data_IF_203517277312
#
_entry.id   IF_203517277312
#
_cell.length_a   1.000
_cell.length_b   1.000
_cell.length_c   1.000
_cell.angle_alpha   90.00
_cell.angle_beta   90.00
_cell.angle_gamma   90.00
#
_symmetry.space_group_name_H-M   'P 1'
#
loop_
_entity.id
_entity.type
_entity.pdbx_description
1 polymer ?
#
# COMPACT_ATOMS: atom_id res chain seq x y z
N UNK A 1 9.87 54.75 -9.05
CA UNK A 1 10.75 53.55 -9.65
C UNK A 1 10.15 52.78 -10.95
N UNK A 2 10.36 53.94 -11.52
CA UNK A 2 11.04 53.74 -13.00
C UNK A 2 10.17 52.19 -13.86
N UNK A 3 9.57 52.35 -14.58
CA UNK A 3 9.16 51.67 -15.83
C UNK A 3 10.50 51.03 -16.89
N UNK A 4 10.85 50.40 -17.10
CA UNK A 4 11.71 50.32 -17.62
C UNK A 4 11.78 49.22 -18.93
N UNK A 5 11.72 49.79 -20.40
CA UNK A 5 11.35 49.20 -21.08
C UNK A 5 12.59 48.74 -21.77
N UNK A 6 12.46 47.64 -22.04
CA UNK A 6 13.77 46.56 -23.45
C UNK A 6 13.11 46.49 -24.28
N UNK A 7 14.03 46.13 -25.54
CA UNK A 7 13.28 46.60 -26.89
C UNK A 7 13.33 45.15 -27.78
N UNK A 8 12.65 45.50 -29.36
CA UNK A 8 13.06 44.69 -30.62
C UNK A 8 13.51 43.31 -30.67
N UNK A 9 12.54 42.61 -31.15
CA UNK A 9 13.10 41.67 -32.08
C UNK A 9 12.22 41.29 -33.32
N UNK A 10 12.23 41.81 -34.35
CA UNK A 10 12.25 42.27 -35.58
C UNK A 10 12.30 41.32 -36.44
N UNK A 11 11.45 40.26 -37.11
CA UNK A 11 11.72 38.89 -37.91
C UNK A 11 12.04 40.28 -39.46
N UNK A 12 13.03 40.00 -39.90
CA UNK A 12 13.46 40.27 -41.12
C UNK A 12 13.20 39.52 -42.30
N UNK A 13 12.11 39.88 -42.77
CA UNK A 13 11.77 39.83 -44.03
C UNK A 13 12.63 40.25 -45.30
N UNK A 14 13.71 39.84 -45.88
CA UNK A 14 14.24 39.97 -46.46
C UNK A 14 13.47 39.41 -48.12
N UNK A 15 13.12 40.60 -48.91
CA UNK A 15 12.46 41.18 -50.08
C UNK A 15 13.50 40.77 -51.37
N UNK A 16 13.23 39.70 -51.95
CA UNK A 16 13.86 39.64 -53.23
C UNK A 16 14.24 40.15 -54.51
N UNK A 17 15.37 40.28 -55.43
CA UNK A 17 15.13 40.46 -56.92
C UNK A 17 16.12 38.83 -57.18
N UNK A 18 15.86 38.06 -58.43
CA UNK A 18 15.42 38.21 -59.27
C UNK A 18 16.42 37.54 -60.09
N UNK A 19 16.80 36.21 -60.76
CA UNK A 19 17.97 36.02 -61.75
C UNK A 19 16.84 34.80 -62.46
N UNK A 20 16.32 35.78 -63.72
CA UNK A 20 16.16 35.58 -64.76
C UNK A 20 16.72 33.14 -65.51
N UNK A 21 16.66 32.87 -65.49
CA UNK A 21 16.74 31.34 -66.34
C UNK A 21 15.98 30.72 -66.39
N UNK A 22 15.40 30.39 -67.65
CA UNK A 22 14.95 29.27 -68.44
C UNK A 22 14.18 28.27 -67.61
N UNK A 23 13.05 28.36 -67.91
CA UNK A 23 11.85 27.12 -67.86
C UNK A 23 12.43 26.18 -68.62
N UNK A 24 12.52 25.02 -67.95
CA UNK A 24 12.14 23.93 -69.33
C UNK A 24 11.28 23.14 -67.99
N UNK A 25 10.01 23.16 -68.03
CA UNK A 25 9.43 21.49 -68.33
C UNK A 25 9.38 21.33 -66.79
N UNK A 26 8.32 21.44 -66.25
CA UNK A 26 7.71 20.52 -64.97
C UNK A 26 8.24 19.07 -65.10
N UNK A 27 9.20 18.50 -63.98
CA UNK A 27 9.38 17.11 -63.87
C UNK A 27 7.46 16.43 -63.69
N UNK A 28 7.18 15.95 -64.64
CA UNK A 28 6.11 15.02 -64.26
C UNK A 28 6.38 14.20 -63.10
N UNK A 29 5.74 14.44 -62.47
CA UNK A 29 5.97 12.98 -61.16
C UNK A 29 5.38 11.79 -61.42
N UNK A 30 6.51 11.39 -62.42
CA UNK A 30 5.95 10.05 -62.83
C UNK A 30 5.80 9.09 -61.69
N UNK A 31 4.71 8.74 -61.65
CA UNK A 31 3.98 7.72 -60.72
C UNK A 31 4.97 6.67 -61.07
N UNK A 32 5.80 5.90 -60.34
CA UNK A 32 6.80 5.14 -60.52
C UNK A 32 5.59 3.83 -60.95
N UNK A 33 5.25 3.24 -61.68
CA UNK A 33 4.49 2.12 -61.95
C UNK A 33 5.19 0.94 -61.74
N UNK A 34 4.25 0.43 -60.09
CA UNK A 34 5.31 -0.78 -59.60
C UNK A 34 5.93 -1.73 -61.00
N UNK A 35 7.20 -1.45 -60.48
CA UNK A 35 7.96 -2.46 -61.56
C UNK A 35 6.90 -3.65 -61.44
N UNK A 36 6.58 -4.61 -62.45
CA UNK A 36 6.23 -5.60 -62.52
C UNK A 36 6.30 -6.77 -61.93
N UNK A 37 6.47 -7.08 -60.72
CA UNK A 37 7.09 -7.97 -59.43
C UNK A 37 7.93 -8.96 -60.54
N UNK A 38 8.80 -8.49 -60.17
CA UNK A 38 10.32 -9.20 -61.23
C UNK A 38 9.82 -10.53 -60.89
N UNK A 39 10.04 -11.50 -61.95
CA UNK A 39 9.59 -12.94 -62.01
C UNK A 39 10.32 -13.76 -61.13
N UNK A 40 9.86 -13.92 -60.24
CA UNK A 40 9.99 -14.70 -59.13
C UNK A 40 11.01 -16.17 -59.54
N UNK A 41 12.59 -15.87 -59.45
CA UNK A 41 12.88 -16.70 -60.09
C UNK A 41 12.79 -18.12 -59.35
N UNK A 42 12.12 -19.08 -59.85
CA UNK A 42 11.77 -20.28 -59.18
C UNK A 42 13.02 -21.02 -58.56
N UNK A 43 13.92 -20.64 -57.52
CA UNK A 43 14.90 -21.17 -56.16
C UNK A 43 14.41 -22.88 -57.11
N UNK A 44 15.04 -23.55 -57.89
CA UNK A 44 14.97 -24.34 -58.24
C UNK A 44 15.57 -25.83 -56.88
N UNK A 45 15.13 -25.43 -56.05
CA UNK A 45 15.70 -25.98 -54.44
C UNK A 45 14.43 -25.73 -53.46
N UNK A 46 13.35 -26.66 -53.53
CA UNK A 46 12.23 -26.25 -52.81
C UNK A 46 12.45 -26.63 -51.22
N UNK A 47 13.88 -27.33 -50.91
CA UNK A 47 13.85 -27.68 -49.63
C UNK A 47 14.43 -26.35 -48.62
N UNK A 48 14.76 -25.61 -49.42
CA UNK A 48 15.62 -24.21 -49.12
C UNK A 48 14.45 -23.61 -48.27
N UNK A 49 13.27 -23.19 -49.37
CA UNK A 49 11.96 -22.60 -48.82
C UNK A 49 11.04 -23.21 -47.56
N UNK A 50 11.36 -24.90 -48.08
CA UNK A 50 10.88 -25.55 -46.70
C UNK A 50 11.80 -25.29 -45.59
N UNK A 51 13.02 -25.10 -45.79
CA UNK A 51 13.88 -25.22 -44.20
C UNK A 51 13.69 -24.06 -43.59
N UNK A 52 13.49 -22.61 -44.54
CA UNK A 52 13.54 -20.92 -44.46
C UNK A 52 11.64 -20.79 -43.42
N UNK A 53 10.96 -21.20 -43.96
CA UNK A 53 9.42 -22.05 -43.06
C UNK A 53 9.56 -22.39 -41.70
N UNK A 54 10.76 -23.30 -41.70
CA UNK A 54 10.65 -24.68 -40.69
C UNK A 54 11.40 -23.33 -39.58
N UNK A 55 12.67 -22.81 -40.03
CA UNK A 55 13.03 -21.73 -39.13
C UNK A 55 12.24 -20.46 -38.35
N UNK A 56 11.19 -20.32 -39.49
CA UNK A 56 10.54 -18.85 -38.94
C UNK A 56 9.60 -19.92 -38.11
N UNK A 57 9.12 -21.03 -37.88
CA UNK A 57 8.40 -21.31 -37.54
C UNK A 57 8.74 -21.44 -35.95
N UNK A 58 9.88 -21.92 -35.86
CA UNK A 58 10.89 -22.32 -34.59
C UNK A 58 11.31 -21.05 -34.00
N UNK A 59 11.72 -20.07 -34.57
CA UNK A 59 11.77 -18.74 -33.91
C UNK A 59 10.87 -18.14 -33.15
N UNK A 60 9.47 -18.56 -34.10
CA UNK A 60 8.04 -17.87 -33.38
C UNK A 60 7.76 -19.01 -32.28
N UNK A 61 8.28 -19.84 -32.15
CA UNK A 61 7.48 -20.78 -30.84
C UNK A 61 8.54 -20.28 -29.89
N UNK A 62 10.26 -20.21 -30.15
CA UNK A 62 11.11 -20.33 -29.11
C UNK A 62 10.79 -18.30 -28.55
N UNK A 63 10.44 -17.48 -29.35
CA UNK A 63 10.01 -16.02 -28.87
C UNK A 63 8.76 -15.84 -27.54
N UNK A 64 7.50 -16.62 -28.35
CA UNK A 64 6.60 -17.13 -27.63
C UNK A 64 6.57 -17.83 -26.01
N UNK A 65 7.35 -18.61 -26.28
CA UNK A 65 8.13 -19.44 -24.85
C UNK A 65 9.30 -18.31 -24.43
N UNK A 66 10.12 -17.83 -25.16
CA UNK A 66 10.78 -16.79 -24.22
C UNK A 66 9.86 -15.41 -23.39
N UNK A 67 9.07 -15.12 -24.49
CA UNK A 67 7.68 -13.88 -23.69
C UNK A 67 6.90 -14.34 -22.38
N UNK A 68 6.95 -15.37 -22.55
CA UNK A 68 5.86 -16.10 -21.25
C UNK A 68 7.24 -16.35 -20.19
N UNK A 69 8.74 -16.91 -20.17
CA UNK A 69 9.10 -17.05 -18.84
C UNK A 69 9.91 -15.83 -18.64
N UNK A 70 9.54 -14.76 -19.37
CA UNK A 70 9.69 -13.18 -19.03
C UNK A 70 8.61 -12.64 -18.63
N UNK A 71 7.84 -12.77 -18.45
CA UNK A 71 6.30 -12.41 -17.79
C UNK A 71 6.28 -12.85 -16.73
N UNK A 72 6.92 -14.02 -16.10
CA UNK A 72 6.48 -14.62 -14.47
C UNK A 72 7.91 -14.02 -13.78
N UNK A 73 8.60 -13.88 -14.52
CA UNK A 73 9.98 -13.13 -13.78
C UNK A 73 9.37 -11.68 -13.62
N UNK A 74 8.78 -10.77 -14.29
CA UNK A 74 8.50 -9.54 -13.98
C UNK A 74 7.45 -9.23 -13.06
N UNK A 75 6.13 -10.31 -12.85
CA UNK A 75 5.43 -10.90 -11.67
C UNK A 75 6.08 -10.38 -10.44
N UNK A 76 7.07 -11.51 -10.17
CA UNK A 76 8.13 -11.89 -8.83
C UNK A 76 8.17 -10.58 -8.50
N UNK A 77 9.19 -9.63 -9.30
CA UNK A 77 9.86 -8.86 -9.16
C UNK A 77 8.65 -7.39 -8.69
N UNK A 78 7.82 -7.46 -9.23
CA UNK A 78 6.44 -6.30 -9.06
C UNK A 78 5.68 -7.00 -7.52
N UNK A 79 5.44 -8.11 -7.16
CA UNK A 79 5.11 -8.43 -6.16
C UNK A 79 6.24 -8.12 -5.10
N UNK A 80 7.64 -8.42 -5.33
CA UNK A 80 8.66 -8.29 -4.11
C UNK A 80 8.73 -6.26 -3.68
N UNK A 81 8.48 -5.81 -5.06
CA UNK A 81 8.57 -4.62 -5.22
C UNK A 81 7.52 -3.92 -4.01
N UNK A 82 6.44 -4.74 -3.60
CA UNK A 82 5.32 -4.22 -3.60
C UNK A 82 5.09 -4.90 -2.13
N UNK A 83 5.50 -5.57 -1.61
CA UNK A 83 5.60 -6.30 -0.22
C UNK A 83 4.96 -5.35 0.77
N UNK A 84 3.82 -5.62 1.53
CA UNK A 84 3.54 -5.03 2.60
C UNK A 84 3.89 -5.52 3.79
N UNK A 85 4.67 -4.70 4.54
CA UNK A 85 4.95 -5.16 5.93
C UNK A 85 4.21 -4.81 7.40
N UNK A 86 3.11 -5.06 7.39
CA UNK A 86 2.35 -4.89 8.88
C UNK A 86 3.28 -5.06 10.37
N UNK A 87 3.61 -3.96 10.98
CA UNK A 87 3.96 -3.84 12.30
C UNK A 87 3.03 -3.69 13.35
N UNK A 88 3.17 -4.29 14.38
CA UNK A 88 2.24 -3.94 15.49
C UNK A 88 2.80 -3.17 16.84
N UNK A 89 3.09 -1.98 17.05
CA UNK A 89 3.73 -1.62 18.13
C UNK A 89 3.20 -1.49 18.90
N UNK A 90 3.38 -1.41 20.81
CA UNK A 90 2.47 -0.78 21.72
C UNK A 90 4.02 -0.18 22.52
N UNK A 91 3.50 0.69 23.37
CA UNK A 91 4.52 1.33 23.80
C UNK A 91 4.29 2.30 24.87
N UNK A 92 5.12 2.61 25.93
CA UNK A 92 4.84 3.53 26.87
C UNK A 92 5.59 5.00 26.52
N UNK A 93 5.24 6.30 26.63
CA UNK A 93 6.07 6.98 26.48
C UNK A 93 5.35 8.60 27.27
N UNK A 94 6.76 9.29 28.08
CA UNK A 94 6.10 9.82 28.86
C UNK A 94 7.74 11.06 29.44
N UNK A 95 7.48 12.18 29.77
CA UNK A 95 8.91 12.65 30.15
C UNK A 95 8.45 12.66 31.38
N UNK A 96 9.96 12.79 32.16
CA UNK A 96 10.35 12.04 33.49
C UNK A 96 9.05 12.23 34.78
N UNK A 97 7.86 13.44 34.77
CA UNK A 97 6.78 13.38 35.47
C UNK A 97 5.89 12.40 35.79
N UNK A 98 5.94 12.07 36.91
CA UNK A 98 4.73 10.70 37.44
C UNK A 98 3.44 10.69 36.90
N UNK A 99 2.98 11.86 35.52
CA UNK A 99 1.74 12.04 35.62
C UNK A 99 1.70 12.15 33.94
N UNK A 100 2.52 12.21 32.76
CA UNK A 100 3.26 12.52 31.78
C UNK A 100 2.91 10.78 30.99
N UNK A 101 2.55 9.89 31.43
CA UNK A 101 2.89 8.84 30.71
C UNK A 101 1.48 8.31 30.12
N UNK A 102 1.56 8.21 28.62
CA UNK A 102 1.01 7.79 27.26
C UNK A 102 1.03 6.38 27.11
N UNK A 103 0.01 5.33 27.28
CA UNK A 103 0.07 4.41 26.59
C UNK A 103 -0.87 4.14 25.25
N UNK A 104 0.50 3.84 24.32
CA UNK A 104 0.18 4.10 22.66
C UNK A 104 0.10 2.62 21.67
N UNK A 105 -0.74 1.85 21.40
CA UNK A 105 -0.93 1.05 20.01
C UNK A 105 -1.19 1.55 18.67
N UNK A 106 0.30 1.27 17.80
CA UNK A 106 -0.39 1.78 16.85
C UNK A 106 0.34 0.74 15.71
N UNK A 107 -0.10 0.84 14.15
CA UNK A 107 0.21 0.15 13.54
C UNK A 107 0.79 0.82 12.27
N UNK A 108 2.22 0.22 12.20
CA UNK A 108 2.62 0.97 10.79
C UNK A 108 2.85 -0.66 9.66
N UNK A 109 3.57 0.36 8.87
CA UNK A 109 3.44 -0.15 7.34
C UNK A 109 4.94 -0.21 7.25
N UNK A 110 5.88 -0.46 7.54
CA UNK A 110 7.53 -0.33 6.88
C UNK A 110 8.18 -1.67 5.77
N UNK A 111 6.49 -2.01 4.97
CA UNK A 111 7.20 -2.64 3.51
C UNK A 111 6.73 -1.66 2.66
N UNK A 112 7.50 -2.13 1.31
CA UNK A 112 7.27 -1.44 0.05
C UNK A 112 6.18 -0.77 -0.75
N UNK A 113 4.83 -1.69 -0.27
CA UNK A 113 3.81 -1.71 -0.66
C UNK A 113 2.94 -1.05 0.05
N UNK A 114 1.46 -1.10 -0.17
CA UNK A 114 0.56 -0.29 0.44
C UNK A 114 -0.35 -1.93 0.83
N UNK A 115 -0.80 -1.69 1.69
CA UNK A 115 -1.65 -3.02 2.48
C UNK A 115 -3.10 -2.71 2.95
N UNK A 116 -3.92 -3.17 2.74
CA UNK A 116 -5.79 -3.27 2.43
C UNK A 116 -5.21 -3.68 4.35
N UNK A 117 -5.93 -3.27 5.24
CA UNK A 117 -6.32 -3.65 6.61
C UNK A 117 -8.02 -4.16 6.68
N UNK A 118 -8.01 -5.38 6.69
CA UNK A 118 -9.43 -5.83 6.93
C UNK A 118 -9.85 -5.79 7.99
N UNK A 119 -9.17 -6.40 9.07
CA UNK A 119 -9.76 -6.66 10.63
C UNK A 119 -8.53 -6.14 11.22
N UNK A 120 -8.81 -5.21 12.38
CA UNK A 120 -7.88 -5.14 13.13
C UNK A 120 -8.70 -5.50 14.83
N UNK A 121 -8.08 -6.40 15.27
CA UNK A 121 -8.24 -6.00 16.99
C UNK A 121 -7.81 -6.71 18.17
N UNK A 122 -7.96 -5.87 19.41
CA UNK A 122 -6.93 -6.39 20.96
C UNK A 122 -7.61 -7.86 21.32
N UNK A 123 -6.62 -8.65 21.60
CA UNK A 123 -6.44 -10.01 22.34
C UNK A 123 -5.94 -9.55 23.72
N UNK A 124 -7.08 -10.51 24.69
CA UNK A 124 -6.13 -9.88 25.75
C UNK A 124 -6.05 -12.19 26.11
N UNK A 125 -4.64 -12.38 26.56
CA UNK A 125 -4.43 -13.95 26.88
C UNK A 125 -5.38 -14.69 25.86
N UNK A 126 -4.66 -14.14 24.30
CA UNK A 126 -5.14 -14.87 23.32
C UNK A 126 -6.37 -15.05 22.69
N UNK A 127 -7.52 -14.36 23.61
CA UNK A 127 -8.68 -14.36 23.09
C UNK A 127 -9.29 -12.99 22.58
N UNK A 128 -10.17 -12.88 21.36
CA UNK A 128 -10.52 -11.68 20.57
C UNK A 128 -11.53 -10.89 21.44
N UNK A 129 -11.18 -9.68 21.49
CA UNK A 129 -11.88 -8.39 22.67
C UNK A 129 -12.38 -7.63 21.84
N UNK A 130 -14.13 -7.62 22.42
CA UNK A 130 -15.05 -6.70 21.06
C UNK A 130 -14.75 -4.98 20.90
N UNK A 131 -14.55 -4.77 19.57
CA UNK A 131 -14.50 -3.94 18.86
C UNK A 131 -15.16 -2.53 19.65
N UNK A 132 -16.36 -2.70 19.65
CA UNK A 132 -17.50 -1.81 19.90
C UNK A 132 -16.99 -0.37 21.48
N UNK A 133 -16.47 -1.29 22.05
CA UNK A 133 -15.90 -0.30 23.10
C UNK A 133 -14.31 -1.10 23.70
N UNK A 134 -13.42 -1.17 22.49
CA UNK A 134 -12.23 -1.94 22.82
C UNK A 134 -11.52 -1.52 23.83
N UNK A 135 -11.42 -0.43 24.31
CA UNK A 135 -10.80 0.05 25.29
C UNK A 135 -11.39 -0.48 26.70
N UNK A 136 -12.27 -0.24 26.97
CA UNK A 136 -13.30 -1.01 27.96
C UNK A 136 -13.30 -2.71 28.03
N UNK A 137 -13.29 -3.02 26.99
CA UNK A 137 -13.58 -4.66 26.85
C UNK A 137 -12.23 -4.92 27.43
N UNK A 138 -10.94 -3.94 26.79
CA UNK A 138 -9.30 -4.93 26.59
C UNK A 138 -9.12 -4.87 28.30
N UNK A 139 -9.75 -3.25 29.16
CA UNK A 139 -9.42 -3.01 30.58
C UNK A 139 -9.99 -4.27 31.63
N UNK A 140 -11.20 -3.96 31.39
CA UNK A 140 -12.08 -5.72 31.98
C UNK A 140 -11.37 -6.86 32.07
N UNK A 141 -11.11 -7.61 30.85
CA UNK A 141 -10.36 -8.86 30.17
C UNK A 141 -9.33 -8.50 30.81
N UNK A 142 -8.42 -7.48 31.02
CA UNK A 142 -7.07 -7.77 31.79
C UNK A 142 -6.98 -7.69 33.18
N UNK A 143 -7.96 -6.84 33.46
CA UNK A 143 -7.91 -6.04 34.75
C UNK A 143 -8.60 -5.26 35.41
N UNK A 144 -9.84 -6.39 35.18
CA UNK A 144 -11.14 -6.18 35.86
C UNK A 144 -11.02 -5.24 37.05
N UNK A 145 -10.13 -5.97 38.20
CA UNK A 145 -10.53 -5.36 39.85
C UNK A 145 -10.17 -3.61 39.71
N UNK A 146 -9.17 -3.89 39.21
CA UNK A 146 -8.36 -1.86 38.76
C UNK A 146 -9.73 -1.45 37.91
N UNK A 147 -9.74 -1.70 36.63
CA UNK A 147 -11.05 -1.38 36.23
C UNK A 147 -12.42 -0.61 37.16
N UNK A 148 -13.01 -1.73 38.03
CA UNK A 148 -14.42 -1.16 38.73
C UNK A 148 -13.95 -0.39 40.21
N UNK A 149 -12.55 -0.28 40.16
CA UNK A 149 -11.75 0.50 41.16
C UNK A 149 -11.96 1.91 40.57
N UNK A 150 -11.72 2.18 39.69
CA UNK A 150 -11.32 3.36 38.60
C UNK A 150 -13.00 3.53 38.28
N UNK A 151 -13.58 2.93 37.85
CA UNK A 151 -15.26 3.53 37.42
C UNK A 151 -15.95 3.62 38.31
N UNK A 152 -15.60 3.30 39.89
CA UNK A 152 -16.66 3.66 41.32
C UNK A 152 -15.60 4.83 41.66
N UNK A 153 -14.72 5.42 41.45
CA UNK A 153 -14.10 6.56 41.87
C UNK A 153 -14.88 7.88 41.53
N UNK A 154 -15.96 7.96 40.60
CA UNK A 154 -16.81 9.35 39.90
C UNK A 154 -17.95 8.54 39.81
N UNK A 155 -18.56 9.87 39.57
CA UNK A 155 -19.83 9.60 39.25
C UNK A 155 -19.93 9.03 37.74
N UNK A 156 -19.61 9.21 37.09
CA UNK A 156 -19.44 8.94 35.55
C UNK A 156 -17.60 8.34 35.36
N UNK A 157 -17.72 7.20 35.01
CA UNK A 157 -17.09 6.30 35.08
C UNK A 157 -15.56 7.10 34.10
N UNK A 158 -15.78 7.69 32.67
CA UNK A 158 -15.35 8.55 31.84
C UNK A 158 -14.63 9.87 32.58
N UNK A 159 -15.05 10.64 33.48
CA UNK A 159 -14.25 11.26 34.27
C UNK A 159 -12.98 10.77 35.08
N UNK A 160 -13.29 9.54 35.61
CA UNK A 160 -12.05 8.51 36.11
C UNK A 160 -11.39 7.81 35.12
N UNK A 161 -11.72 7.07 34.38
CA UNK A 161 -11.06 6.45 33.20
C UNK A 161 -10.13 8.04 32.09
N UNK A 162 -10.69 9.37 31.96
CA UNK A 162 -9.91 10.25 31.71
C UNK A 162 -9.83 9.98 30.09
N UNK A 163 -8.88 11.20 29.44
CA UNK A 163 -8.67 10.95 28.07
C UNK A 163 -8.35 9.79 27.11
N UNK A 164 -8.81 8.90 26.21
CA UNK A 164 -8.79 7.70 25.41
C UNK A 164 -9.31 8.08 24.07
N UNK A 165 -7.88 8.40 23.44
CA UNK A 165 -8.05 8.05 22.04
C UNK A 165 -8.36 7.14 21.19
N UNK A 166 -9.31 6.67 20.57
CA UNK A 166 -8.82 5.31 19.86
C UNK A 166 -9.59 5.61 18.51
N UNK A 167 -9.24 5.17 17.36
CA UNK A 167 -9.08 4.82 15.74
C UNK A 167 -9.53 3.36 15.70
N UNK A 168 -11.06 3.46 14.84
CA UNK A 168 -11.63 2.54 14.08
C UNK A 168 -10.48 1.95 12.88
N UNK A 169 -10.06 0.71 13.07
CA UNK A 169 -9.13 0.44 11.79
C UNK A 169 -10.40 -0.48 11.43
N UNK A 170 -10.57 -0.47 9.91
CA UNK A 170 -11.55 -1.32 9.60
C UNK A 170 -11.50 -0.95 7.85
N UNK A 171 -10.95 -1.84 7.01
CA UNK A 171 -11.12 -1.39 5.59
C UNK A 171 -10.90 -0.22 4.95
N UNK A 172 -9.63 -0.15 5.97
CA UNK A 172 -8.46 0.98 5.50
C UNK A 172 -7.05 0.80 4.47
N UNK A 173 -6.46 1.89 3.95
CA UNK A 173 -5.48 1.51 3.37
C UNK A 173 -4.21 2.25 4.47
N UNK A 174 -3.05 1.54 4.33
CA UNK A 174 -1.83 1.98 4.90
C UNK A 174 -0.87 2.11 3.96
N UNK A 175 -0.18 3.40 3.23
CA UNK A 175 0.59 2.99 3.02
C UNK A 175 1.66 2.66 3.47
N UNK A 176 3.18 2.66 2.52
CA UNK A 176 4.85 2.39 2.93
C UNK A 176 5.04 3.03 3.64
N UNK A 177 5.49 2.99 4.81
CA UNK A 177 5.84 3.94 6.08
C UNK A 177 4.63 4.80 6.78
N UNK A 178 3.58 4.80 6.46
CA UNK A 178 2.53 4.96 7.24
C UNK A 178 2.12 4.32 8.63
N UNK A 179 2.09 5.07 9.62
CA UNK A 179 1.79 4.75 11.02
C UNK A 179 0.12 5.51 11.39
N UNK A 180 -0.63 4.26 12.27
CA UNK A 180 -2.02 4.94 12.84
C UNK A 180 -1.87 4.26 14.47
N UNK A 181 -1.91 5.52 14.66
CA UNK A 181 -2.64 4.72 16.07
C UNK A 181 -3.77 4.38 16.87
N UNK A 182 -3.89 3.18 17.09
CA UNK A 182 -5.21 2.67 17.25
C UNK A 182 -5.80 3.15 18.51
N UNK A 183 -4.73 3.15 19.50
CA UNK A 183 -5.21 3.75 20.77
C UNK A 183 -4.40 4.57 21.65
N UNK A 184 -4.79 5.45 22.10
CA UNK A 184 -3.89 6.38 23.01
C UNK A 184 -4.44 6.74 24.37
N UNK A 185 -3.54 6.59 25.35
CA UNK A 185 -4.13 6.66 26.75
C UNK A 185 -3.14 7.65 27.76
N UNK A 186 -3.80 8.30 28.53
CA UNK A 186 -3.18 8.95 29.53
C UNK A 186 -3.32 8.71 30.54
N UNK A 187 -2.18 8.43 31.43
CA UNK A 187 -1.95 8.45 32.59
C UNK A 187 -2.24 10.02 33.74
N UNK A 188 -3.37 9.59 34.72
CA UNK A 188 -3.64 10.66 35.55
C UNK A 188 -3.20 9.78 36.79
N UNK A 189 -3.23 10.96 37.71
CA UNK A 189 -3.39 10.27 39.54
C UNK A 189 -5.12 9.19 39.47
N UNK A 190 -5.84 9.58 38.68
CA UNK A 190 -6.59 8.95 39.12
C UNK A 190 -7.39 7.54 38.72
N UNK A 191 -6.38 7.53 37.20
CA UNK A 191 -6.81 6.16 36.46
C UNK A 191 -5.50 5.81 36.69
N UNK A 192 -4.10 5.91 37.14
CA UNK A 192 -2.77 5.76 37.55
C UNK A 192 -3.03 3.90 38.06
N UNK A 193 -4.03 3.34 38.92
CA UNK A 193 -3.82 2.07 39.41
C UNK A 193 -4.16 1.14 37.80
N UNK A 194 -5.29 1.32 37.30
CA UNK A 194 -5.72 1.16 36.23
C UNK A 194 -4.48 0.91 34.99
N UNK A 195 -3.81 1.98 34.52
CA UNK A 195 -2.81 2.92 33.45
C UNK A 195 -1.68 1.73 34.08
N UNK A 196 -1.35 1.28 35.18
CA UNK A 196 -0.20 0.34 35.48
C UNK A 196 -0.37 -0.78 35.13
N UNK A 197 -1.69 -1.50 35.59
CA UNK A 197 -2.18 -2.79 35.41
C UNK A 197 -1.81 -2.90 34.16
N UNK A 198 -2.49 -2.30 32.51
CA UNK A 198 -2.62 -2.41 31.49
C UNK A 198 -1.60 -2.17 30.93
N UNK A 199 -0.74 -1.50 31.57
CA UNK A 199 0.92 -1.51 31.40
C UNK A 199 1.60 -3.05 30.98
N UNK A 200 1.49 -3.17 32.75
CA UNK A 200 1.60 -4.68 32.99
C UNK A 200 1.24 -5.77 32.18
N UNK A 201 0.27 -5.48 31.75
CA UNK A 201 -0.43 -6.76 31.03
C UNK A 201 0.18 -6.55 29.56
N UNK A 202 0.49 -5.35 28.76
CA UNK A 202 0.84 -5.47 27.43
C UNK A 202 2.64 -5.92 27.97
N UNK A 203 2.99 -5.45 28.75
CA UNK A 203 4.73 -5.54 29.19
C UNK A 203 4.87 -7.45 29.29
N UNK A 204 3.77 -7.81 29.90
CA UNK A 204 3.65 -9.66 29.89
C UNK A 204 3.49 -10.37 28.36
N UNK A 205 2.67 -9.33 27.42
CA UNK A 205 1.76 -9.55 26.40
C UNK A 205 0.52 -10.49 26.21
N UNK A 206 0.06 -10.33 27.49
CA UNK A 206 -1.12 -10.90 27.77
C UNK A 206 -2.42 -9.59 27.25
N UNK A 207 -2.22 -8.45 26.70
CA UNK A 207 -2.56 -7.92 25.98
C UNK A 207 -1.80 -7.43 24.32
N UNK A 208 -2.40 -8.22 23.73
CA UNK A 208 -1.56 -8.34 21.81
C UNK A 208 -2.93 -7.50 20.75
N UNK A 209 -1.85 -7.39 19.96
CA UNK A 209 -2.79 -6.57 18.54
C UNK A 209 -3.34 -7.90 18.03
N UNK A 210 -3.92 -8.05 17.09
CA UNK A 210 -4.18 -8.92 15.60
C UNK A 210 -4.49 -7.82 14.86
N UNK A 211 -4.00 -8.13 13.75
CA UNK A 211 -4.64 -7.56 12.44
C UNK A 211 -4.27 -8.29 10.92
N UNK A 212 -5.25 -8.52 10.25
CA UNK A 212 -5.35 -9.36 8.64
C UNK A 212 -5.22 -8.28 7.79
N UNK A 213 -4.44 -8.13 6.94
CA UNK A 213 -4.27 -7.32 6.12
C UNK A 213 -3.67 -8.03 4.83
N UNK A 214 -4.07 -7.42 3.55
CA UNK A 214 -3.50 -8.12 2.28
C UNK A 214 -2.95 -6.92 1.40
N UNK A 215 -1.91 -7.46 0.10
CA UNK A 215 -1.64 -6.73 -0.67
C UNK A 215 -2.38 -6.09 -1.72
N UNK A 216 -2.21 -5.48 -2.65
CA UNK A 216 -2.81 -5.23 -3.77
C UNK A 216 -3.39 -6.18 -4.85
N UNK A 217 -2.09 -7.34 -4.56
CA UNK A 217 -2.48 -8.13 -5.01
C UNK A 217 -3.05 -9.43 -4.42
N UNK A 218 -4.09 -9.10 -3.86
CA UNK A 218 -4.84 -10.05 -2.96
C UNK A 218 -3.80 -11.20 -1.82
N UNK A 219 -2.84 -11.28 -1.81
CA UNK A 219 -1.87 -12.13 -0.68
C UNK A 219 -1.96 -11.55 0.40
N UNK A 220 -2.50 -12.23 1.58
CA UNK A 220 -2.52 -11.94 2.70
C UNK A 220 -1.83 -12.66 4.00
N UNK A 221 -1.75 -11.82 5.07
CA UNK A 221 -0.99 -12.09 6.29
C UNK A 221 -1.81 -11.74 7.07
N UNK A 222 -1.49 -12.74 8.34
CA UNK A 222 -1.89 -12.18 10.09
C UNK A 222 -1.13 -12.06 10.49
N UNK A 223 -0.98 -10.43 10.88
CA UNK A 223 0.05 -9.78 11.81
C UNK A 223 -0.21 -9.95 13.07
N UNK A 224 0.62 -10.11 14.08
CA UNK A 224 0.41 -10.65 15.87
C UNK A 224 1.62 -9.42 16.59
N UNK A 225 1.23 -8.95 17.23
CA UNK A 225 2.33 -8.57 18.54
C UNK A 225 3.39 -9.01 18.84
N UNK A 226 4.40 -8.89 18.53
CA UNK A 226 5.67 -9.28 18.65
C UNK A 226 6.48 -10.71 18.15
N UNK A 227 4.94 -10.66 16.74
CA UNK A 227 5.47 -12.03 15.84
C UNK A 227 5.71 -11.09 15.06
N UNK A 228 6.43 -12.38 13.92
CA UNK A 228 6.47 -11.46 11.92
C UNK A 228 5.09 -11.87 11.29
N UNK A 229 4.71 -10.92 11.19
CA UNK A 229 3.61 -11.69 10.03
C UNK A 229 3.68 -13.09 9.20
N UNK A 230 2.53 -13.63 9.60
CA UNK A 230 2.13 -15.19 8.66
C UNK A 230 1.47 -14.71 7.26
N UNK A 231 1.94 -15.64 6.64
CA UNK A 231 1.56 -15.91 5.01
C UNK A 231 -0.15 -16.64 5.33
N UNK A 232 -1.66 -16.21 5.18
CA UNK A 232 -2.49 -17.00 5.02
C UNK A 232 -2.66 -17.21 3.75
N UNK A 233 -3.31 -18.98 3.58
CA UNK A 233 -4.13 -19.14 2.18
C UNK A 233 -5.08 -18.96 1.97
N UNK A 234 -5.76 -18.27 2.49
CA UNK A 234 -7.32 -17.19 2.31
C UNK A 234 -7.55 -16.30 2.69
N UNK A 235 -8.16 -15.16 1.84
CA UNK A 235 -8.37 -13.59 1.84
C UNK A 235 -8.91 -13.53 2.85
N UNK A 236 -8.61 -12.20 4.10
CA UNK A 236 -9.03 -11.71 5.08
C UNK A 236 -10.44 -11.89 4.95
N UNK A 237 -11.70 -12.25 5.31
CA UNK A 237 -13.27 -11.91 5.59
C UNK A 237 -12.55 -10.68 6.61
N UNK A 238 -14.26 -9.62 6.40
CA UNK A 238 -14.25 -9.07 7.02
C UNK A 238 -15.10 -8.99 8.02
N UNK A 239 -14.61 -8.79 9.70
CA UNK A 239 -15.30 -9.58 10.78
C UNK A 239 -16.63 -9.25 10.82
N UNK A 240 -17.89 -10.08 10.65
CA UNK A 240 -19.44 -9.61 10.79
C UNK A 240 -19.62 -8.39 11.58
N UNK A 241 -20.58 -7.67 10.63
CA UNK A 241 -21.08 -6.23 11.54
C UNK A 241 -21.68 -6.53 12.68
N UNK A 242 -21.76 -6.03 13.67
CA UNK A 242 -22.01 -6.29 15.17
C UNK A 242 -23.23 -6.10 14.74
N UNK A 243 -24.02 -7.30 15.44
CA UNK A 243 -25.79 -7.34 15.34
C UNK A 243 -26.17 -5.80 16.14
N UNK A 244 -25.62 -5.35 16.80
CA UNK A 244 -25.99 -4.70 17.81
C UNK A 244 -26.11 -3.02 17.41
N UNK A 245 -26.09 -2.51 16.09
CA UNK A 245 -26.12 -1.33 15.61
C UNK A 245 -27.21 -0.95 14.47
N UNK A 246 -28.40 -1.57 14.73
CA UNK A 246 -28.99 -0.77 13.74
C UNK A 246 -29.25 0.78 13.78
N UNK A 247 -29.37 1.07 12.53
CA UNK A 247 -29.11 2.35 12.26
C UNK A 247 -30.68 3.24 12.58
#
# INVERSE_FOLDING_TARGET
MRRTAHPNSRLHCIFGREIKGKTPREPVMVMDNPEPPGAHKKSGLHWLDLTVSVCALVTSAVSIFMAYQNSNAMEDLVHANSWPFIQLSSGNSGDSAPDDHTLTFDLSNAGTGPARIYGFEFTVDDRPVNNANAFVNTARACCEREYQAVAASATNPFDAIGSVQTRRIRTTMLASGQETIALRWSRTVRNAALWDAMDRARQSGRISMHACYCSVFDECWDARSNNLPVRRDRVCEQPPPNPGVTN
#
